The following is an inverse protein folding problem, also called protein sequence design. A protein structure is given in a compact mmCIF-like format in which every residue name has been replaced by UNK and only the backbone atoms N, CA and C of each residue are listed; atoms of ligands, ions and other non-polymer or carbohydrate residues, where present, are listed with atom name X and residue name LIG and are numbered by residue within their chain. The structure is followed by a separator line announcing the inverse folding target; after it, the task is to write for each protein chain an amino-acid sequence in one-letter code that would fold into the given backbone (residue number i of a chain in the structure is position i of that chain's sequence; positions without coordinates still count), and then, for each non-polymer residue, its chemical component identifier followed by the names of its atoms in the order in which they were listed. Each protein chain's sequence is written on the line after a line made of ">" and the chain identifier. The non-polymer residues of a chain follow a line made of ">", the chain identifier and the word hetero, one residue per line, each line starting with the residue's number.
data_IF_944856334144
#
_entry.id   IF_944856334144
#
_cell.length_a   1.000
_cell.length_b   1.000
_cell.length_c   1.000
_cell.angle_alpha   90.00
_cell.angle_beta   90.00
_cell.angle_gamma   90.00
#
_symmetry.space_group_name_H-M   'P 1'
#
loop_
_entity.id
_entity.type
_entity.pdbx_description
1 polymer ?
#
# COMPACT_ATOMS: atom_id res chain seq x y z
N UNK A 1 -9.52 -24.82 -3.29
CA UNK A 1 -11.05 -24.29 -3.53
C UNK A 1 -12.00 -24.75 -2.40
N UNK A 2 -11.82 -26.32 -2.54
CA UNK A 2 -12.73 -27.20 -1.46
C UNK A 2 -12.49 -26.62 -0.18
N UNK A 3 -11.79 -26.76 0.28
CA UNK A 3 -11.63 -26.13 1.98
C UNK A 3 -11.92 -25.01 2.49
N UNK A 4 -11.98 -23.78 2.08
CA UNK A 4 -11.21 -22.50 2.27
C UNK A 4 -12.31 -21.38 1.93
N UNK A 5 -12.88 -20.57 2.37
CA UNK A 5 -13.48 -19.64 2.04
C UNK A 5 -13.31 -18.42 0.94
N UNK A 6 -11.85 -18.07 1.25
CA UNK A 6 -11.53 -17.38 0.25
C UNK A 6 -10.13 -17.49 -0.27
N UNK A 7 -9.37 -17.44 -1.60
CA UNK A 7 -8.24 -17.29 -2.20
C UNK A 7 -7.70 -15.74 -2.47
N UNK A 8 -6.64 -15.89 -2.25
CA UNK A 8 -5.83 -14.95 -2.73
C UNK A 8 -4.91 -15.42 -4.00
N UNK A 9 -4.61 -14.91 -4.76
CA UNK A 9 -3.82 -14.66 -5.67
C UNK A 9 -2.96 -13.39 -6.31
N UNK A 10 -1.65 -14.07 -6.27
CA UNK A 10 -0.73 -12.91 -7.15
C UNK A 10 -0.61 -12.96 -8.58
N UNK A 11 -1.57 -12.07 -9.31
CA UNK A 11 -0.96 -11.70 -10.76
C UNK A 11 0.45 -12.19 -11.40
N UNK A 12 1.31 -11.63 -10.39
CA UNK A 12 2.64 -11.41 -11.05
C UNK A 12 3.07 -12.45 -10.89
N UNK A 13 3.26 -13.23 -10.18
CA UNK A 13 3.71 -14.81 -9.38
C UNK A 13 2.82 -16.23 -10.12
N UNK A 14 1.69 -15.78 -10.91
CA UNK A 14 0.65 -16.59 -10.69
C UNK A 14 0.53 -17.59 -11.91
N UNK A 15 1.36 -17.11 -13.48
CA UNK A 15 1.37 -17.44 -14.27
C UNK A 15 3.11 -17.45 -15.16
N UNK A 16 3.56 -16.86 -14.79
CA UNK A 16 5.10 -16.15 -14.77
C UNK A 16 5.69 -16.86 -14.05
N UNK A 17 6.92 -17.98 -14.74
CA UNK A 17 7.93 -18.46 -13.47
C UNK A 17 9.09 -17.36 -12.94
N UNK A 18 10.06 -17.70 -12.55
CA UNK A 18 11.08 -16.86 -12.05
C UNK A 18 11.41 -15.90 -13.25
N UNK A 19 11.26 -14.84 -13.06
CA UNK A 19 11.92 -13.14 -13.31
C UNK A 19 13.62 -13.27 -14.25
N UNK A 20 13.70 -13.68 -15.66
CA UNK A 20 14.57 -13.76 -16.14
C UNK A 20 15.52 -12.14 -16.35
N UNK A 21 14.48 -11.33 -16.67
CA UNK A 21 14.78 -10.30 -16.98
C UNK A 21 15.85 -9.75 -18.73
N UNK A 22 16.31 -11.16 -18.76
CA UNK A 22 17.48 -11.25 -19.75
C UNK A 22 17.32 -11.92 -21.20
N UNK A 23 15.65 -11.74 -21.34
CA UNK A 23 14.95 -12.23 -22.50
C UNK A 23 14.00 -11.32 -23.55
N UNK A 24 13.92 -10.34 -23.00
CA UNK A 24 12.88 -9.25 -23.48
C UNK A 24 13.38 -7.89 -23.82
N UNK A 25 14.16 -7.91 -25.43
CA UNK A 25 14.54 -6.47 -26.15
C UNK A 25 13.28 -6.31 -26.33
N UNK A 26 12.68 -6.82 -27.21
CA UNK A 26 11.04 -6.16 -27.44
C UNK A 26 9.82 -7.00 -27.32
N UNK A 27 9.09 -6.10 -27.49
CA UNK A 27 7.52 -6.82 -26.90
C UNK A 27 6.51 -6.58 -27.78
N UNK A 28 6.06 -7.49 -28.59
CA UNK A 28 5.53 -7.83 -29.67
C UNK A 28 3.78 -7.65 -29.21
N UNK A 29 3.03 -7.65 -29.83
CA UNK A 29 1.70 -7.42 -29.86
C UNK A 29 1.21 -9.05 -29.69
N UNK A 30 2.17 -10.09 -30.33
CA UNK A 30 2.08 -11.83 -30.27
C UNK A 30 2.47 -11.92 -28.88
N UNK A 31 3.59 -11.33 -28.36
CA UNK A 31 3.83 -12.14 -26.95
C UNK A 31 3.05 -11.16 -26.06
N UNK A 32 2.48 -10.00 -25.92
CA UNK A 32 1.52 -10.01 -25.41
C UNK A 32 0.00 -11.16 -24.93
N UNK A 33 -0.63 -11.23 -26.18
CA UNK A 33 -1.37 -12.04 -26.60
C UNK A 33 -1.21 -13.97 -26.26
N UNK A 34 0.36 -14.09 -26.17
CA UNK A 34 0.77 -15.23 -25.73
C UNK A 34 0.68 -15.36 -24.00
N UNK A 35 0.97 -14.50 -23.62
CA UNK A 35 1.42 -14.38 -21.84
C UNK A 35 -0.18 -13.92 -21.55
N UNK A 36 -0.67 -13.35 -22.13
CA UNK A 36 -2.66 -13.43 -21.92
C UNK A 36 -3.40 -14.36 -21.99
N UNK A 37 -2.70 -15.34 -23.10
CA UNK A 37 -3.52 -17.00 -23.26
C UNK A 37 -2.76 -17.95 -21.98
N UNK A 38 -1.77 -17.70 -21.99
CA UNK A 38 -0.75 -18.43 -20.55
C UNK A 38 -1.68 -18.50 -19.17
N UNK A 39 -2.13 -16.94 -18.88
CA UNK A 39 -2.83 -16.10 -17.88
C UNK A 39 -3.88 -17.46 -17.52
N UNK A 40 -4.85 -16.76 -18.82
CA UNK A 40 -5.89 -17.71 -18.71
C UNK A 40 -6.24 -19.21 -18.91
N UNK A 41 -5.33 -20.20 -19.22
CA UNK A 41 -4.79 -21.57 -19.31
C UNK A 41 -4.77 -21.96 -17.74
N UNK A 42 -3.71 -21.04 -17.16
CA UNK A 42 -3.62 -21.19 -15.79
C UNK A 42 -5.22 -20.95 -14.79
N UNK A 43 -5.43 -19.64 -14.98
CA UNK A 43 -6.42 -18.98 -14.13
C UNK A 43 -8.06 -19.34 -14.07
N UNK A 44 -8.29 -19.91 -15.35
CA UNK A 44 -9.59 -19.88 -15.29
C UNK A 44 -10.24 -20.91 -14.44
N UNK A 45 -9.62 -22.29 -14.88
CA UNK A 45 -10.05 -23.29 -13.94
C UNK A 45 -9.88 -23.22 -12.42
N UNK A 46 -9.88 -22.08 -11.86
CA UNK A 46 -9.64 -21.42 -10.90
C UNK A 46 -10.66 -20.61 -10.40
N UNK A 47 -11.15 -19.69 -11.66
CA UNK A 47 -12.31 -19.26 -11.31
C UNK A 47 -13.57 -19.49 -11.63
N UNK A 48 -13.53 -20.85 -12.21
CA UNK A 48 -14.95 -21.63 -12.57
C UNK A 48 -14.85 -22.62 -11.55
N UNK A 49 -14.65 -22.92 -10.68
CA UNK A 49 -14.01 -23.62 -9.22
C UNK A 49 -14.43 -22.58 -8.04
N UNK A 50 -14.07 -21.58 -8.28
CA UNK A 50 -14.89 -20.73 -6.90
C UNK A 50 -16.18 -20.48 -7.67
N UNK A 51 -16.56 -19.84 -8.39
CA UNK A 51 -17.95 -19.73 -9.03
C UNK A 51 -18.53 -21.15 -8.94
N UNK A 52 -18.64 -21.89 -8.54
CA UNK A 52 -19.53 -23.36 -8.50
C UNK A 52 -19.50 -23.35 -7.48
N UNK A 53 -18.27 -23.07 -6.66
CA UNK A 53 -18.79 -23.31 -4.91
C UNK A 53 -18.88 -22.40 -4.40
N UNK A 54 -19.33 -21.02 -4.95
CA UNK A 54 -19.59 -19.86 -4.30
C UNK A 54 -18.60 -18.94 -3.34
N UNK A 55 -17.24 -19.18 -3.65
CA UNK A 55 -15.92 -18.56 -2.76
C UNK A 55 -15.62 -17.63 -3.33
N UNK A 56 -14.65 -16.77 -2.21
CA UNK A 56 -14.29 -15.16 -2.89
C UNK A 56 -12.39 -15.41 -3.28
N UNK A 57 -12.88 -14.61 -4.02
CA UNK A 57 -10.97 -14.20 -4.61
C UNK A 57 -10.50 -13.19 -3.92
N UNK A 58 -9.55 -13.09 -3.63
CA UNK A 58 -8.27 -11.69 -3.57
C UNK A 58 -7.71 -11.51 -4.53
N UNK A 59 -7.87 -10.71 -5.32
CA UNK A 59 -6.86 -10.67 -6.34
C UNK A 59 -5.90 -9.54 -6.11
N UNK A 60 -4.89 -9.36 -5.83
CA UNK A 60 -3.80 -8.91 -4.99
C UNK A 60 -2.46 -8.62 -5.31
N UNK A 61 -2.18 -7.60 -6.13
CA UNK A 61 -1.24 -7.40 -6.56
C UNK A 61 0.15 -6.48 -5.79
N UNK A 62 1.47 -7.01 -5.53
CA UNK A 62 2.18 -6.91 -5.22
C UNK A 62 3.38 -5.79 -5.56
N UNK A 63 3.83 -4.79 -5.46
CA UNK A 63 4.27 -3.69 -6.36
C UNK A 63 5.67 -4.63 -6.36
N UNK A 64 6.87 -4.94 -5.66
CA UNK A 64 7.56 -5.78 -5.69
C UNK A 64 7.65 -7.39 -6.60
N UNK A 65 6.25 -8.05 -6.82
CA UNK A 65 6.09 -8.79 -7.72
C UNK A 65 5.50 -8.92 -8.79
N UNK A 66 5.34 -7.79 -9.52
CA UNK A 66 4.73 -7.56 -10.78
C UNK A 66 5.69 -8.51 -11.82
N UNK A 67 4.78 -8.79 -13.14
CA UNK A 67 5.45 -9.59 -13.97
C UNK A 67 6.06 -9.09 -14.96
N UNK A 68 7.00 -9.42 -16.08
CA UNK A 68 8.28 -9.11 -16.36
C UNK A 68 7.35 -8.14 -18.00
N UNK A 69 6.29 -8.65 -18.63
CA UNK A 69 5.51 -8.01 -19.08
C UNK A 69 5.12 -6.92 -18.73
N UNK A 70 4.19 -6.75 -17.54
CA UNK A 70 3.69 -5.63 -17.07
C UNK A 70 5.17 -4.53 -16.54
N UNK A 71 6.04 -4.85 -15.92
CA UNK A 71 7.40 -3.70 -15.70
C UNK A 71 7.59 -3.16 -17.20
N UNK A 72 7.58 -3.95 -18.46
CA UNK A 72 8.35 -3.95 -19.71
C UNK A 72 7.48 -2.84 -20.35
N UNK A 73 5.88 -2.61 -20.27
CA UNK A 73 5.34 -1.83 -20.74
C UNK A 73 4.79 -0.74 -20.20
N UNK A 74 4.83 -1.19 -18.15
CA UNK A 74 4.51 0.63 -18.13
C UNK A 74 5.25 0.50 -16.63
N UNK A 75 6.24 0.47 -16.84
CA UNK A 75 7.81 0.40 -15.93
C UNK A 75 6.85 0.29 -14.15
N UNK A 76 7.99 0.02 -13.32
CA UNK A 76 7.35 -0.12 -11.58
C UNK A 76 6.78 1.20 -11.59
N UNK A 77 5.73 1.02 -11.83
CA UNK A 77 4.66 2.01 -11.71
C UNK A 77 3.44 2.13 -11.18
N UNK A 78 2.27 2.79 -10.71
CA UNK A 78 0.77 2.25 -10.01
C UNK A 78 -0.08 2.21 -11.20
N UNK A 79 0.81 2.47 -12.18
CA UNK A 79 -0.57 2.38 -13.62
C UNK A 79 -0.26 0.77 -14.56
N UNK A 80 0.80 0.33 -13.90
CA UNK A 80 1.29 -0.78 -14.12
C UNK A 80 0.60 -2.37 -13.39
N UNK A 81 0.52 -1.63 -11.86
CA UNK A 81 -0.15 -2.24 -11.40
C UNK A 81 -1.72 -2.53 -11.73
N UNK A 82 -2.00 -1.43 -11.62
CA UNK A 82 -3.57 -1.16 -12.18
C UNK A 82 -3.90 -2.26 -13.37
N UNK A 83 -3.17 -2.22 -14.61
CA UNK A 83 -3.49 -3.01 -15.24
C UNK A 83 -3.35 -4.36 -14.90
N UNK A 84 -2.43 -4.93 -14.28
CA UNK A 84 -2.28 -6.12 -13.88
C UNK A 84 -3.75 -6.56 -12.98
N UNK A 85 -4.07 -5.79 -12.36
CA UNK A 85 -5.35 -6.01 -11.15
C UNK A 85 -7.07 -6.55 -12.31
N UNK A 86 -6.51 -5.17 -13.31
CA UNK A 86 -7.82 -4.92 -14.33
C UNK A 86 -7.80 -6.03 -15.25
N UNK A 87 -6.49 -6.64 -16.15
CA UNK A 87 -6.39 -8.00 -16.36
C UNK A 87 -7.49 -8.90 -15.89
N UNK A 88 -7.19 -9.49 -14.47
CA UNK A 88 -7.39 -10.70 -13.66
C UNK A 88 -9.11 -10.21 -13.45
N UNK A 89 -9.07 -8.97 -13.35
CA UNK A 89 -10.52 -8.77 -13.46
C UNK A 89 -11.45 -8.70 -14.66
N UNK A 90 -10.74 -8.63 -15.60
CA UNK A 90 -11.59 -8.98 -16.98
C UNK A 90 -12.03 -10.29 -17.05
N UNK A 91 -11.04 -11.29 -17.38
CA UNK A 91 -11.17 -12.69 -17.04
C UNK A 91 -12.24 -13.20 -16.21
N UNK A 92 -12.26 -12.68 -14.44
CA UNK A 92 -13.37 -13.04 -13.86
C UNK A 92 -14.96 -12.98 -14.33
N UNK A 93 -14.98 -11.49 -14.83
CA UNK A 93 -15.97 -10.97 -15.37
C UNK A 93 -16.24 -11.66 -16.97
N UNK A 94 -15.51 -12.12 -17.16
CA UNK A 94 -15.78 -12.64 -18.88
C UNK A 94 -16.23 -13.97 -18.51
N UNK A 95 -15.86 -14.91 -17.28
CA UNK A 95 -16.59 -16.06 -16.75
C UNK A 95 -17.52 -15.67 -16.04
N UNK A 96 -18.21 -14.51 -16.01
CA UNK A 96 -19.23 -14.53 -14.98
C UNK A 96 -19.28 -14.61 -13.10
N UNK A 97 -17.87 -14.01 -12.96
CA UNK A 97 -17.77 -14.29 -11.52
C UNK A 97 -17.30 -13.09 -11.19
N UNK A 98 -18.26 -12.72 -10.12
CA UNK A 98 -17.94 -11.36 -9.77
C UNK A 98 -17.40 -11.24 -8.12
N UNK A 99 -17.53 -12.78 -7.63
CA UNK A 99 -17.30 -13.00 -5.93
C UNK A 99 -15.58 -12.40 -5.65
N UNK A 100 -14.97 -11.56 -6.20
CA UNK A 100 -13.76 -11.22 -5.82
C UNK A 100 -13.47 -8.99 -5.18
N UNK A 101 -12.52 -9.20 -4.62
CA UNK A 101 -12.06 -8.07 -3.74
C UNK A 101 -10.58 -7.61 -4.89
N UNK A 102 -10.23 -6.63 -4.70
CA UNK A 102 -8.88 -6.37 -5.53
C UNK A 102 -8.00 -5.54 -4.04
N UNK A 103 -6.47 -5.77 -3.99
CA UNK A 103 -5.91 -5.29 -3.10
C UNK A 103 -4.47 -4.93 -3.73
N UNK A 104 -3.70 -3.88 -3.56
CA UNK A 104 -2.53 -2.90 -4.48
C UNK A 104 -1.81 -2.47 -3.52
N UNK A 105 -0.90 -3.98 -2.92
CA UNK A 105 0.30 -3.09 -1.63
C UNK A 105 1.61 -2.76 -2.25
N UNK A 106 2.01 -2.13 -1.64
CA UNK A 106 3.41 -1.39 -1.90
C UNK A 106 3.55 -0.82 -0.39
N UNK A 107 5.15 -1.33 -0.30
CA UNK A 107 5.93 -0.67 0.77
C UNK A 107 6.14 0.34 0.80
N UNK A 108 5.85 1.42 -0.37
CA UNK A 108 5.91 2.75 -0.40
C UNK A 108 4.41 3.19 -0.17
N UNK A 109 4.20 3.86 0.59
CA UNK A 109 2.80 4.23 0.80
C UNK A 109 1.87 5.12 -0.08
N UNK A 110 2.95 6.08 -1.12
CA UNK A 110 2.93 7.00 -1.85
C UNK A 110 2.21 6.29 -3.05
N UNK A 111 2.77 5.12 -3.90
CA UNK A 111 2.45 4.31 -4.58
C UNK A 111 1.28 3.58 -4.57
N UNK A 112 1.24 3.24 -3.07
CA UNK A 112 0.21 2.14 -2.76
C UNK A 112 -1.19 3.80 -2.87
N UNK A 113 -1.49 4.73 -2.30
CA UNK A 113 -2.30 5.34 -2.32
C UNK A 113 -2.32 5.98 -3.81
N UNK A 114 -1.79 6.18 -4.60
CA UNK A 114 -1.47 6.79 -6.11
C UNK A 114 -2.45 5.27 -6.81
N UNK A 115 -2.10 4.22 -6.43
CA UNK A 115 -2.06 2.68 -7.41
C UNK A 115 -3.57 2.38 -7.04
N UNK A 116 -4.02 3.00 -5.46
CA UNK A 116 -5.57 2.58 -5.20
C UNK A 116 -6.62 3.62 -5.79
N UNK A 117 -6.11 4.52 -5.54
CA UNK A 117 -7.33 5.90 -6.45
C UNK A 117 -6.90 5.34 -8.39
N UNK A 118 -6.23 5.51 -8.87
CA UNK A 118 -6.06 4.88 -10.15
C UNK A 118 -7.09 3.43 -10.27
N UNK A 119 -7.21 2.97 -9.54
CA UNK A 119 -7.64 1.73 -10.01
C UNK A 119 -9.58 2.14 -9.52
N UNK A 120 -9.58 2.71 -8.32
CA UNK A 120 -10.84 3.23 -8.48
C UNK A 120 -11.37 3.83 -9.40
N UNK A 121 -10.53 4.69 -10.00
CA UNK A 121 -10.93 5.79 -10.87
C UNK A 121 -11.51 4.81 -12.52
N UNK A 122 -10.37 4.02 -12.44
CA UNK A 122 -10.42 2.90 -13.72
C UNK A 122 -12.09 1.52 -13.50
N UNK A 123 -11.83 1.38 -12.08
CA UNK A 123 -13.18 0.38 -11.96
C UNK A 123 -14.47 1.66 -12.22
N UNK A 124 -14.53 2.52 -11.74
CA UNK A 124 -15.82 3.72 -12.15
C UNK A 124 -16.33 4.02 -13.62
N UNK A 125 -14.53 3.83 -14.19
CA UNK A 125 -15.38 4.19 -15.64
C UNK A 125 -15.49 2.60 -16.62
N UNK A 126 -15.44 1.61 -15.84
CA UNK A 126 -15.80 0.29 -16.05
C UNK A 126 -16.89 0.38 -15.77
N UNK A 127 -17.82 0.99 -14.71
CA UNK A 127 -18.62 0.35 -14.02
C UNK A 127 -18.57 -0.81 -13.24
N UNK A 128 -17.65 -0.59 -12.67
CA UNK A 128 -17.53 -1.77 -11.74
C UNK A 128 -17.57 -1.14 -9.85
N UNK A 129 -18.13 -1.94 -9.17
CA UNK A 129 -18.02 -1.75 -7.59
C UNK A 129 -17.67 -2.43 -6.84
N UNK A 130 -16.40 -3.36 -6.79
CA UNK A 130 -15.58 -4.16 -6.13
C UNK A 130 -15.28 -3.85 -5.18
N UNK A 131 -15.26 -4.61 -3.80
CA UNK A 131 -14.05 -4.13 -2.67
C UNK A 131 -12.76 -3.90 -2.65
N UNK A 132 -12.72 -3.22 -1.94
CA UNK A 132 -11.17 -2.63 -1.94
C UNK A 132 -10.34 -3.40 -0.26
N UNK A 133 -9.55 -4.10 -0.50
CA UNK A 133 -8.65 -4.69 0.37
C UNK A 133 -7.64 -3.77 0.85
N UNK A 134 -7.52 -2.82 1.69
CA UNK A 134 -6.09 -2.15 1.62
C UNK A 134 -4.99 -2.59 3.25
N UNK A 135 -3.85 -2.16 2.38
CA UNK A 135 -2.57 -2.59 3.46
C UNK A 135 -1.57 -2.28 2.85
N UNK A 136 -0.83 -1.86 3.65
CA UNK A 136 0.92 -1.95 3.37
C UNK A 136 1.90 -2.96 3.43
N UNK A 137 2.55 -3.04 2.54
CA UNK A 137 3.82 -4.64 3.00
C UNK A 137 4.61 -4.03 3.39
N UNK A 138 5.83 -4.40 3.93
CA UNK A 138 6.74 -4.24 4.66
C UNK A 138 6.85 -2.90 5.61
N UNK A 139 5.64 -3.17 6.73
CA UNK A 139 5.87 -1.71 6.97
C UNK A 139 6.32 -1.60 8.06
N UNK A 140 7.31 -2.69 8.88
CA UNK A 140 8.14 -2.68 9.76
C UNK A 140 7.72 -3.24 11.47
N UNK A 141 8.31 -2.95 12.09
CA UNK A 141 8.39 -3.30 13.38
C UNK A 141 7.31 -2.59 14.46
N UNK A 142 6.70 -2.78 15.39
CA UNK A 142 6.78 -1.73 16.19
C UNK A 142 5.64 -0.28 16.29
N UNK A 143 6.67 0.74 16.14
CA UNK A 143 5.77 2.21 16.04
C UNK A 143 6.06 2.72 14.44
N UNK A 144 6.92 1.88 13.86
CA UNK A 144 7.52 2.48 12.23
C UNK A 144 6.38 1.35 11.43
N UNK A 145 6.13 0.20 11.78
CA UNK A 145 4.88 -0.37 10.64
C UNK A 145 3.74 0.49 11.21
N UNK A 146 3.34 0.66 12.50
CA UNK A 146 1.78 1.82 12.37
C UNK A 146 1.83 3.08 12.13
N UNK A 147 2.91 3.46 11.86
CA UNK A 147 3.21 5.24 11.29
C UNK A 147 2.93 5.05 9.71
N UNK A 148 3.62 4.25 9.40
CA UNK A 148 3.70 3.88 8.05
C UNK A 148 2.56 3.23 7.45
N UNK A 149 1.89 2.58 8.29
CA UNK A 149 0.21 1.86 7.63
C UNK A 149 -0.74 3.09 8.23
N UNK A 150 -0.39 4.08 8.99
CA UNK A 150 -1.47 4.94 9.17
C UNK A 150 -1.36 5.92 8.34
N UNK A 151 -0.49 6.31 7.61
CA UNK A 151 0.09 7.02 6.41
C UNK A 151 -0.60 6.63 5.41
N UNK A 152 -0.12 5.31 4.70
CA UNK A 152 -0.89 5.04 3.56
C UNK A 152 -2.19 4.63 3.54
N UNK A 153 -2.60 3.73 4.62
CA UNK A 153 -4.31 3.37 4.92
C UNK A 153 -5.09 4.62 5.36
N UNK A 154 -4.52 5.37 6.18
CA UNK A 154 -5.62 6.22 6.55
C UNK A 154 -6.07 7.21 5.27
N UNK A 155 -4.52 7.49 4.67
CA UNK A 155 -5.01 8.17 3.78
C UNK A 155 -6.37 8.03 3.09
N UNK A 156 -6.08 6.63 2.16
CA UNK A 156 -7.49 6.09 1.89
C UNK A 156 -8.46 5.88 2.62
N UNK A 157 -8.60 5.98 3.44
CA UNK A 157 -9.50 5.75 4.05
C UNK A 157 -10.40 7.15 4.32
N UNK A 158 -9.80 8.56 4.86
CA UNK A 158 -10.36 9.49 4.25
C UNK A 158 -10.68 10.10 2.64
N UNK A 159 -10.26 9.24 1.93
CA UNK A 159 -10.40 9.42 0.75
C UNK A 159 -12.25 8.55 0.34
N UNK A 160 -12.90 8.08 1.69
CA UNK A 160 -13.70 7.67 1.40
C UNK A 160 -13.54 5.83 0.66
N UNK A 161 -12.16 5.25 0.81
CA UNK A 161 -11.67 4.01 0.21
C UNK A 161 -11.45 2.98 1.02
N UNK A 162 -11.59 1.62 0.52
CA UNK A 162 -11.80 0.60 1.94
C UNK A 162 -12.39 -0.31 2.89
N UNK A 163 -12.66 -1.40 2.18
CA UNK A 163 -13.80 -1.79 2.39
C UNK A 163 -13.83 -3.26 3.62
N UNK A 164 -11.83 -3.35 3.40
CA UNK A 164 -11.37 -4.15 4.83
C UNK A 164 -10.17 -3.46 4.68
N UNK A 165 -9.36 -3.84 6.15
CA UNK A 165 -8.07 -3.42 6.13
C UNK A 165 -7.21 -4.79 6.83
N UNK A 166 -5.38 -4.77 6.32
CA UNK A 166 -4.52 -5.33 6.92
C UNK A 166 -3.25 -4.36 7.43
N UNK A 167 -2.96 -4.13 8.60
CA UNK A 167 -1.88 -3.80 8.95
C UNK A 167 -1.12 -4.57 9.07
N UNK A 168 0.16 -4.68 8.49
CA UNK A 168 1.45 -6.13 8.33
C UNK A 168 2.50 -5.63 8.72
N UNK A 169 2.44 -5.73 9.93
CA UNK A 169 3.87 -5.75 11.09
C UNK A 169 4.94 -7.00 11.50
N UNK A 170 5.76 -6.07 11.66
CA UNK A 170 7.04 -7.74 12.07
C UNK A 170 6.94 -7.65 12.94
N UNK A 171 6.50 -8.97 13.52
CA UNK A 171 6.33 -9.49 14.75
C UNK A 171 4.81 -10.22 14.90
N UNK A 172 3.86 -10.17 15.95
CA UNK A 172 3.04 -11.32 16.80
C UNK A 172 1.89 -10.52 15.88
N UNK A 173 1.10 -11.52 15.33
CA UNK A 173 -0.03 -10.65 14.38
C UNK A 173 -1.46 -10.24 15.48
N UNK A 174 -1.02 -11.02 16.43
CA UNK A 174 -2.28 -9.89 17.23
C UNK A 174 -2.52 -8.67 17.93
N UNK A 175 -1.20 -8.26 17.38
CA UNK A 175 -0.36 -6.89 17.22
C UNK A 175 -0.77 -5.81 16.44
N UNK A 176 -1.26 -6.50 15.06
CA UNK A 176 -1.66 -5.81 13.53
C UNK A 176 -3.22 -5.59 13.97
N UNK A 177 -4.21 -5.92 15.06
CA UNK A 177 -5.68 -6.01 14.78
C UNK A 177 -5.90 -4.65 15.65
N UNK A 178 -4.96 -3.92 16.70
CA UNK A 178 -5.32 -2.64 17.44
C UNK A 178 -5.43 -1.80 16.58
N UNK A 179 -4.18 -1.61 15.50
CA UNK A 179 -3.87 -0.47 15.25
C UNK A 179 -5.09 -0.07 13.78
N UNK A 180 -5.52 -1.52 12.80
CA UNK A 180 -6.42 -1.45 12.20
C UNK A 180 -8.22 -0.50 12.78
N UNK A 181 -8.12 -1.35 14.25
CA UNK A 181 -9.25 -0.90 14.59
C UNK A 181 -9.37 0.86 15.26
N UNK A 182 -8.15 1.61 15.44
CA UNK A 182 -7.95 2.54 15.56
C UNK A 182 -8.12 3.80 14.23
N UNK A 183 -7.45 3.30 12.83
CA UNK A 183 -7.55 3.58 12.15
C UNK A 183 -9.32 4.25 11.50
N UNK A 184 -9.80 2.68 11.81
CA UNK A 184 -11.11 2.97 11.38
C UNK A 184 -11.82 3.60 11.83
N UNK A 185 -11.98 3.88 12.92
CA UNK A 185 -12.37 5.17 14.13
C UNK A 185 -12.37 6.12 13.75
N UNK A 186 -10.27 6.67 13.25
CA UNK A 186 -10.16 7.74 12.85
C UNK A 186 -10.91 8.27 11.82
N UNK A 187 -11.11 7.39 10.30
CA UNK A 187 -11.60 7.50 9.72
C UNK A 187 -12.81 7.89 9.62
N UNK A 188 -14.09 7.08 10.36
CA UNK A 188 -15.24 7.30 10.99
C UNK A 188 -15.76 9.04 11.57
N UNK A 189 -14.39 9.28 12.49
CA UNK A 189 -14.85 10.59 13.09
C UNK A 189 -14.72 11.62 12.37
N UNK A 190 -13.71 11.40 11.14
CA UNK A 190 -13.39 12.23 9.98
C UNK A 190 -13.96 12.39 9.03
N UNK A 191 -15.26 11.19 8.96
CA UNK A 191 -16.30 11.30 7.92
C UNK A 191 -17.39 12.60 7.96
N UNK A 192 -17.32 13.28 6.73
CA UNK A 192 -18.60 14.29 6.82
C UNK A 192 -17.27 15.57 7.11
N UNK A 193 -16.44 15.85 7.57
CA UNK A 193 -15.84 16.85 8.46
C UNK A 193 -15.15 17.13 7.34
N UNK A 194 -14.96 16.91 5.72
CA UNK A 194 -13.93 17.91 4.77
C UNK A 194 -12.94 18.08 5.03
N UNK A 195 -12.36 18.60 4.17
CA UNK A 195 -11.60 19.76 3.89
C UNK A 195 -12.48 20.89 4.04
N UNK A 196 -12.48 21.97 4.78
CA UNK A 196 -13.03 23.14 4.08
C UNK A 196 -13.29 23.54 3.02
N UNK A 197 -14.28 23.73 2.39
CA UNK A 197 -14.39 24.39 1.20
C UNK A 197 -14.01 25.09 0.32
N UNK A 198 -13.17 25.61 1.27
CA UNK A 198 -11.91 26.66 0.71
C UNK A 198 -10.47 26.57 1.20
N UNK A 199 -9.87 25.56 0.55
CA UNK A 199 -8.62 25.44 0.42
C UNK A 199 -8.12 26.42 -0.85
N UNK A 200 -8.21 28.16 -0.10
CA UNK A 200 -7.38 28.51 -1.16
C UNK A 200 -5.97 28.35 -0.92
N UNK A 201 -5.50 27.82 -2.15
CA UNK A 201 -3.95 27.74 -2.31
C UNK A 201 -3.27 29.02 -1.97
N UNK A 202 -2.37 29.19 -0.84
CA UNK A 202 -1.95 30.59 -0.80
C UNK A 202 -0.82 30.91 -1.97
N UNK A 203 -0.59 31.41 -3.00
CA UNK A 203 0.17 31.26 -3.71
C UNK A 203 1.99 31.16 -2.43
N UNK A 204 1.69 31.81 -1.81
CA UNK A 204 2.66 32.52 -1.04
C UNK A 204 3.57 30.89 0.00
N UNK A 205 3.14 29.70 -0.80
CA UNK A 205 4.45 28.55 -1.09
C UNK A 205 5.57 29.79 -1.07
N UNK A 206 6.62 30.42 -0.03
CA UNK A 206 7.62 31.09 -0.37
C UNK A 206 8.93 29.85 -0.17
N UNK A 207 8.85 29.65 -1.58
CA UNK A 207 9.36 28.78 -2.48
C UNK A 207 10.90 29.44 -2.77
N UNK A 208 12.01 29.27 -1.55
CA UNK A 208 13.05 30.19 -1.26
C UNK A 208 13.14 31.29 -0.11
N UNK A 209 11.97 31.14 0.78
CA UNK A 209 12.39 31.22 2.25
C UNK A 209 11.86 30.96 3.58
N UNK A 210 12.69 29.43 3.07
CA UNK A 210 12.86 28.65 4.50
C UNK A 210 13.94 29.58 6.17
N UNK A 211 12.83 30.40 6.49
CA UNK A 211 13.16 30.87 7.56
C UNK A 211 13.72 29.46 8.61
N UNK A 212 14.88 29.27 8.96
CA UNK A 212 15.50 28.28 9.96
C UNK A 212 14.43 28.33 11.34
N UNK A 213 14.00 27.26 11.50
CA UNK A 213 12.89 27.75 12.66
C UNK A 213 14.15 27.55 13.70
N UNK A 214 14.11 28.80 14.62
CA UNK A 214 15.04 28.94 15.86
C UNK A 214 14.74 28.29 16.59
N UNK A 215 14.93 26.99 16.78
CA UNK A 215 14.91 26.17 17.99
C UNK A 215 16.37 26.38 19.14
N UNK A 216 15.47 27.02 19.78
CA UNK A 216 16.24 27.12 21.14
C UNK A 216 16.68 25.89 21.83
N UNK A 217 17.56 25.31 21.05
CA UNK A 217 18.11 24.14 21.76
C UNK A 217 18.96 24.22 23.41
N UNK A 218 18.42 24.04 24.22
CA UNK A 218 18.97 24.12 25.56
C UNK A 218 20.10 23.85 26.09
N UNK A 219 21.23 23.23 24.76
CA UNK A 219 21.87 23.02 25.03
C UNK A 219 23.14 23.21 23.80
N UNK A 220 24.20 23.78 24.41
CA UNK A 220 25.17 24.65 23.74
C UNK A 220 26.51 22.83 23.32
N UNK A 221 26.04 21.61 22.13
CA UNK A 221 26.19 20.65 21.95
C UNK A 221 27.21 21.40 20.28
N UNK A 222 28.89 21.18 20.78
CA UNK A 222 29.43 21.47 19.51
C UNK A 222 29.07 20.10 18.45
N UNK A 223 28.58 20.38 17.25
CA UNK A 223 27.99 19.16 16.18
C UNK A 223 29.24 19.17 15.42
N UNK A 224 29.59 17.70 14.86
CA UNK A 224 30.48 18.41 13.60
C UNK A 224 30.29 18.45 12.43
N UNK A 225 31.36 18.78 11.47
CA UNK A 225 30.78 18.66 10.13
C UNK A 225 29.77 18.12 9.60
N UNK A 226 30.06 17.41 9.66
CA UNK A 226 28.73 15.73 8.94
C UNK A 226 27.46 15.64 9.41
N UNK A 227 26.87 16.95 10.57
CA UNK A 227 26.06 16.50 11.16
C UNK A 227 25.70 15.31 12.30
N UNK A 228 27.02 14.70 12.72
CA UNK A 228 27.08 13.83 14.03
C UNK A 228 26.83 14.61 15.46
N UNK A 229 26.37 14.42 16.03
CA UNK A 229 26.40 15.46 17.65
C UNK A 229 27.60 14.20 18.68
N UNK A 230 28.45 14.13 19.12
CA UNK A 230 28.91 13.63 19.91
C UNK A 230 28.47 13.74 21.61
N UNK A 231 27.95 13.49 22.13
CA UNK A 231 27.31 14.31 23.69
C UNK A 231 28.13 13.32 24.28
N UNK A 232 28.99 13.98 25.46
CA UNK A 232 29.47 13.67 26.52
C UNK A 232 28.89 13.93 27.81
N UNK A 233 27.89 12.89 28.09
CA UNK A 233 27.15 13.16 29.24
C UNK A 233 27.89 12.20 30.23
N UNK A 234 28.33 13.58 31.54
CA UNK A 234 28.68 13.43 32.63
C UNK A 234 28.08 12.24 33.44
N UNK A 235 28.52 11.35 34.30
CA UNK A 235 27.49 10.56 34.80
C UNK A 235 26.31 11.01 36.30
N UNK A 236 26.65 12.05 36.55
CA UNK A 236 25.49 12.86 37.35
C UNK A 236 24.36 13.08 36.72
N UNK A 237 24.53 13.41 35.28
CA UNK A 237 23.51 13.72 34.42
C UNK A 237 22.37 12.68 33.95
N UNK A 238 22.97 11.58 34.06
CA UNK A 238 22.09 10.55 34.15
C UNK A 238 21.42 9.53 35.52
N UNK A 239 21.92 10.29 36.52
CA UNK A 239 21.24 9.90 37.94
C UNK A 239 19.67 10.80 37.97
N UNK A 240 19.55 11.74 37.35
CA UNK A 240 18.26 12.66 37.58
C UNK A 240 16.95 12.20 36.34
N UNK A 241 17.74 11.26 34.94
CA UNK A 241 16.30 10.61 34.07
C UNK A 241 16.13 9.68 34.81
N UNK A 242 16.64 9.23 35.79
CA UNK A 242 15.49 8.19 36.28
C UNK A 242 14.56 8.25 36.83
N UNK A 243 13.84 9.57 37.46
CA UNK A 243 12.66 10.34 38.04
C UNK A 243 11.79 10.32 36.64
N UNK A 244 12.58 11.09 35.74
CA UNK A 244 11.83 11.24 34.76
C UNK A 244 10.77 10.09 33.50
N UNK A 245 10.69 8.98 34.05
CA UNK A 245 10.49 8.28 33.14
C UNK A 245 8.87 7.98 33.16
N UNK A 246 8.02 8.85 33.87
CA UNK A 246 6.98 8.90 34.23
C UNK A 246 5.98 9.93 33.20
N UNK A 247 6.90 10.38 32.66
CA UNK A 247 6.00 11.75 31.68
C UNK A 247 6.60 11.69 29.95
N UNK A 248 6.33 10.57 29.49
CA UNK A 248 6.64 10.34 27.78
C UNK A 248 5.57 10.00 27.23
N UNK A 249 4.58 10.38 27.77
CA UNK A 249 3.31 10.44 26.61
C UNK A 249 3.46 11.94 25.86
N UNK A 250 3.64 11.92 25.06
CA UNK A 250 3.52 12.88 23.59
C UNK A 250 4.00 12.56 22.59
#
# INVERSE_FOLDING_TARGET
>A
ADFVDKIRVDPGNFADGRKSFDTITELTDEDVKKSRQAIEEAFVPLVLKLKEKNKALRIGINHGSMSERILFQYGDSPEGMVASAVEFGEICREHDYHNFVFSMKSSNPQVMVQAYRQLTREMYARGWDYPLHLGVTEAGSGADGRIKSAVGIGALLLDGLGDTIRVSLTGDPELEAGPCVALRQAAEAARGRGVAESFEEVPSRHEGRFARRRCEYPLDVPLNADGSVLATIKAEALAHSREASLLAHL
#
